data_IF_689245547786
#
_entry.id   IF_689245547786
#
_cell.length_a   1.000
_cell.length_b   1.000
_cell.length_c   1.000
_cell.angle_alpha   90.00
_cell.angle_beta   90.00
_cell.angle_gamma   90.00
#
_symmetry.space_group_name_H-M   'P 1'
#
loop_
_entity.id
_entity.type
_entity.pdbx_description
1 polymer ?
#
# COMPACT_ATOMS: atom_id res chain seq x y z
N UNK A 1 -8.59 19.22 15.27
CA UNK A 1 -8.25 18.88 14.59
C UNK A 1 -7.03 17.63 14.67
N UNK A 2 -7.64 16.42 13.53
CA UNK A 2 -7.32 15.39 13.90
C UNK A 2 -6.58 14.67 12.16
N UNK A 3 -5.40 14.85 12.65
CA UNK A 3 -4.95 14.33 11.12
C UNK A 3 -5.52 12.88 10.93
N UNK A 4 -5.16 12.65 9.52
CA UNK A 4 -5.59 10.99 8.93
C UNK A 4 -4.83 10.49 9.66
N UNK A 5 -5.07 9.09 10.34
CA UNK A 5 -4.18 8.37 11.20
C UNK A 5 -5.09 7.19 10.20
N UNK A 6 -3.93 6.72 8.65
CA UNK A 6 -4.26 5.52 7.85
C UNK A 6 -4.29 4.71 9.03
N UNK A 7 -5.51 4.03 9.22
CA UNK A 7 -5.51 2.93 10.30
C UNK A 7 -5.67 1.53 9.26
N UNK A 8 -5.07 1.02 8.00
CA UNK A 8 -4.44 -0.30 8.04
C UNK A 8 -4.54 -1.27 9.45
N UNK A 9 -5.64 -2.05 9.10
CA UNK A 9 -5.83 -2.97 10.33
C UNK A 9 -4.47 -3.60 10.74
N UNK A 10 -3.92 -3.45 11.84
CA UNK A 10 -2.93 -3.68 13.10
C UNK A 10 -2.43 -5.55 12.72
N UNK A 11 -3.73 -5.96 12.63
CA UNK A 11 -4.18 -7.38 12.44
C UNK A 11 -3.51 -8.39 11.24
N UNK A 12 -3.73 -7.11 10.00
CA UNK A 12 -3.79 -7.88 8.57
C UNK A 12 -1.60 -7.72 8.55
N UNK A 13 -1.28 -6.11 9.49
CA UNK A 13 0.13 -6.47 9.14
C UNK A 13 1.07 -7.83 9.94
N UNK A 14 0.98 -7.66 11.12
CA UNK A 14 0.41 -8.65 12.08
C UNK A 14 0.43 -10.12 11.22
N UNK A 15 -0.47 -10.63 10.96
CA UNK A 15 -0.36 -12.00 9.91
C UNK A 15 0.18 -12.59 8.68
N UNK A 16 0.67 -10.93 8.07
CA UNK A 16 1.26 -11.18 7.16
C UNK A 16 2.66 -11.49 7.33
N UNK A 17 3.32 -10.61 8.91
CA UNK A 17 4.72 -10.98 9.46
C UNK A 17 4.56 -12.43 9.53
N UNK A 18 4.05 -13.45 10.60
CA UNK A 18 3.62 -14.33 10.84
C UNK A 18 3.85 -15.07 9.91
N UNK A 19 3.48 -14.86 8.61
CA UNK A 19 3.61 -16.02 7.36
C UNK A 19 4.79 -15.29 6.65
N UNK A 20 5.56 -14.65 7.35
CA UNK A 20 6.85 -14.19 6.82
C UNK A 20 6.67 -13.63 4.61
N UNK A 21 5.35 -12.93 4.64
CA UNK A 21 4.85 -12.51 3.42
C UNK A 21 6.18 -11.26 3.29
N UNK A 22 6.71 -10.84 2.53
CA UNK A 22 7.25 -9.65 2.14
C UNK A 22 6.50 -8.66 0.84
N UNK A 23 6.19 -7.48 1.66
CA UNK A 23 5.36 -6.43 0.81
C UNK A 23 6.49 -5.64 0.05
N UNK A 24 5.86 -5.15 -1.01
CA UNK A 24 6.34 -4.04 -1.93
C UNK A 24 5.62 -2.73 -1.56
N UNK A 25 5.52 -1.18 -1.18
CA UNK A 25 4.70 -0.27 -1.21
C UNK A 25 5.49 0.84 -1.64
N UNK A 26 4.61 1.28 -2.13
CA UNK A 26 4.62 2.69 -3.15
C UNK A 26 3.74 3.60 -2.83
N UNK A 27 4.11 5.15 -2.30
CA UNK A 27 3.48 6.47 -1.35
C UNK A 27 4.05 7.03 -1.64
N UNK A 28 3.84 8.26 -1.32
CA UNK A 28 3.96 9.61 -1.57
C UNK A 28 5.49 10.05 -0.45
N UNK A 29 5.92 10.65 -0.58
CA UNK A 29 7.00 10.68 -0.07
C UNK A 29 7.01 11.92 2.01
N UNK A 30 5.71 12.20 2.32
CA UNK A 30 5.48 13.21 3.42
C UNK A 30 6.02 12.19 4.50
N UNK A 31 6.34 13.73 5.37
CA UNK A 31 7.26 13.02 7.16
C UNK A 31 6.14 12.21 7.44
N UNK A 32 4.79 12.19 7.65
CA UNK A 32 4.09 11.22 7.91
C UNK A 32 3.79 9.42 7.37
N UNK A 33 4.47 9.04 5.94
CA UNK A 33 4.73 7.90 5.28
C UNK A 33 6.08 7.69 5.30
N UNK A 34 7.01 8.43 6.41
CA UNK A 34 8.45 8.30 6.05
C UNK A 34 8.31 7.58 7.67
N UNK A 35 7.79 8.35 8.81
CA UNK A 35 7.84 8.19 10.32
C UNK A 35 6.99 7.24 10.50
N UNK A 36 6.23 6.53 9.76
CA UNK A 36 5.35 5.36 9.91
C UNK A 36 5.58 4.48 8.97
N UNK A 37 5.76 4.38 8.11
CA UNK A 37 5.80 3.20 6.98
C UNK A 37 7.16 2.99 6.45
N UNK A 38 8.45 3.93 6.19
CA UNK A 38 9.73 3.58 6.30
C UNK A 38 10.43 3.40 7.20
N UNK A 39 10.03 3.59 8.27
CA UNK A 39 10.77 3.30 9.62
C UNK A 39 9.99 1.98 10.02
N UNK A 40 9.19 1.51 9.72
CA UNK A 40 8.87 -0.03 10.15
C UNK A 40 9.28 -1.30 9.31
N UNK A 41 9.55 -0.82 7.89
CA UNK A 41 10.08 -1.50 6.89
C UNK A 41 10.83 -2.84 7.08
N UNK A 42 11.78 -2.72 8.10
CA UNK A 42 12.19 -3.95 8.70
C UNK A 42 11.79 -4.98 9.12
N UNK A 43 10.85 -4.16 10.59
CA UNK A 43 10.00 -5.02 11.21
C UNK A 43 8.92 -5.82 10.45
N UNK A 44 8.55 -4.96 9.49
CA UNK A 44 7.06 -5.36 8.84
C UNK A 44 7.25 -5.96 7.63
N UNK A 45 8.45 -6.62 7.65
CA UNK A 45 9.20 -7.08 6.09
C UNK A 45 8.00 -6.36 4.93
N UNK A 46 8.49 -5.25 4.96
CA UNK A 46 8.13 -4.30 3.53
C UNK A 46 9.44 -3.47 3.14
N UNK A 47 9.46 -3.21 1.72
CA UNK A 47 10.28 -2.46 1.22
C UNK A 47 9.10 -1.27 0.72
N UNK A 48 9.30 0.14 1.24
CA UNK A 48 9.16 1.32 0.56
C UNK A 48 9.83 2.29 0.00
N UNK A 49 9.12 2.32 -1.08
CA UNK A 49 9.18 3.70 -1.98
C UNK A 49 8.70 4.56 -2.24
N UNK A 50 9.40 5.77 -2.94
CA UNK A 50 8.85 6.89 -2.81
C UNK A 50 8.46 7.30 -4.13
N UNK A 51 7.22 7.60 -4.14
CA UNK A 51 6.87 8.69 -5.90
C UNK A 51 6.63 10.40 -5.47
N UNK A 52 7.80 11.46 -5.91
CA UNK A 52 7.11 12.93 -5.75
C UNK A 52 6.11 13.20 -6.53
N UNK A 53 5.33 12.32 -7.18
CA UNK A 53 4.68 13.36 -8.65
C UNK A 53 3.16 12.49 -7.78
N UNK A 54 3.25 11.79 -6.86
CA UNK A 54 1.81 11.32 -6.31
C UNK A 54 1.84 12.28 -5.63
N UNK A 55 0.43 12.96 -5.87
CA UNK A 55 -0.29 13.81 -5.14
C UNK A 55 -1.28 12.56 -4.10
N UNK A 56 -1.24 13.41 -2.86
CA UNK A 56 -2.03 12.38 -2.25
C UNK A 56 -3.13 11.72 -2.65
N UNK A 57 -3.13 10.46 -2.56
CA UNK A 57 -4.28 9.72 -3.14
C UNK A 57 -5.08 9.21 -2.06
N UNK A 58 -6.54 9.43 -1.98
CA UNK A 58 -7.10 8.94 -0.40
C UNK A 58 -7.64 7.22 -0.66
N UNK A 59 -6.89 6.41 -1.13
CA UNK A 59 -7.23 5.03 -1.69
C UNK A 59 -6.19 4.70 -1.83
N UNK A 60 -6.02 3.17 -0.87
CA UNK A 60 -5.00 2.15 -1.23
C UNK A 60 -5.61 1.28 -1.66
N UNK A 61 -4.26 0.68 -2.84
CA UNK A 61 -4.54 -0.32 -3.62
C UNK A 61 -3.86 -1.03 -2.91
N UNK A 62 -4.39 -3.05 -2.99
CA UNK A 62 -3.57 -3.63 -2.40
C UNK A 62 -3.54 -5.17 -3.76
N UNK A 63 -2.43 -5.64 -3.81
CA UNK A 63 -2.51 -6.25 -4.41
C UNK A 63 -1.70 -8.12 -4.79
N UNK A 64 -2.70 -9.09 -4.61
CA UNK A 64 -2.26 -10.11 -3.83
C UNK A 64 -3.07 -11.72 -4.37
N UNK A 65 -2.41 -12.35 -4.45
CA UNK A 65 -2.69 -13.52 -5.13
C UNK A 65 -3.24 -13.05 -6.48
N UNK A 66 -4.83 -13.96 -6.85
CA UNK A 66 -5.45 -13.37 -7.81
C UNK A 66 -6.19 -12.19 -7.37
N UNK A 67 -5.98 -11.58 -6.74
CA UNK A 67 -6.77 -10.64 -6.04
C UNK A 67 -6.16 -9.28 -5.57
N UNK A 68 -6.64 -8.03 -6.55
CA UNK A 68 -6.83 -6.68 -6.09
C UNK A 68 -7.89 -6.27 -4.99
N UNK A 69 -7.57 -5.41 -3.89
CA UNK A 69 -8.27 -4.52 -2.88
C UNK A 69 -8.15 -3.21 -3.18
N UNK A 70 -8.89 -2.10 -3.07
CA UNK A 70 -8.85 -1.13 -3.05
C UNK A 70 -9.94 -0.76 -1.65
N UNK A 71 -9.39 0.22 -1.11
CA UNK A 71 -9.86 0.83 0.28
C UNK A 71 -9.51 2.10 0.43
N UNK A 72 -10.41 2.94 0.66
CA UNK A 72 -10.40 4.54 0.98
C UNK A 72 -10.16 4.62 2.55
N UNK A 73 -9.46 5.83 2.70
CA UNK A 73 -9.02 6.30 3.77
C UNK A 73 -9.93 6.99 4.85
N UNK A 74 -10.70 7.50 4.71
CA UNK A 74 -11.64 8.13 4.97
C UNK A 74 -12.44 7.36 5.70
N UNK A 75 -12.51 7.30 7.19
CA UNK A 75 -13.56 6.81 7.78
C UNK A 75 -15.11 7.41 7.58
N UNK A 76 -15.42 8.72 7.55
CA UNK A 76 -16.51 9.20 6.93
C UNK A 76 -17.23 8.82 6.22
N UNK A 77 -16.36 8.24 4.89
CA UNK A 77 -16.98 7.90 3.23
C UNK A 77 -16.10 6.68 2.99
N UNK A 78 -16.54 5.85 3.89
CA UNK A 78 -15.84 4.36 3.75
C UNK A 78 -15.64 3.80 1.85
N UNK A 79 -14.77 2.94 1.47
CA UNK A 79 -14.63 2.26 0.28
C UNK A 79 -14.22 1.00 0.59
N UNK A 80 -14.49 0.01 -0.01
CA UNK A 80 -14.07 -1.06 0.17
C UNK A 80 -14.62 -2.29 -0.98
N UNK A 81 -13.58 -2.46 -1.82
CA UNK A 81 -13.54 -3.16 -3.07
C UNK A 81 -13.13 -4.25 -3.35
N UNK A 82 -13.10 -5.17 -3.89
CA UNK A 82 -12.51 -6.41 -3.36
C UNK A 82 -12.61 -7.07 -5.40
N UNK A 83 -11.78 -7.20 -5.80
CA UNK A 83 -11.89 -7.82 -7.07
C UNK A 83 -10.92 -8.76 -7.08
N UNK A 84 -11.62 -10.12 -7.41
CA UNK A 84 -11.24 -11.40 -7.78
C UNK A 84 -11.23 -11.79 -9.20
N UNK A 85 -9.82 -11.23 -9.99
CA UNK A 85 -9.61 -11.58 -11.19
C UNK A 85 -8.25 -11.86 -11.38
N UNK A 86 -7.63 -13.14 -12.35
CA UNK A 86 -6.33 -13.31 -12.55
C UNK A 86 -5.89 -12.38 -13.32
N UNK A 87 -6.62 -12.24 -14.60
CA UNK A 87 -5.78 -11.08 -15.48
C UNK A 87 -5.83 -9.49 -15.08
N UNK A 88 -6.84 -9.33 -14.00
CA UNK A 88 -6.71 -7.98 -13.73
C UNK A 88 -5.97 -7.91 -12.86
N UNK A 89 -5.67 -8.40 -11.70
CA UNK A 89 -4.57 -8.72 -11.02
C UNK A 89 -3.11 -7.97 -11.01
N UNK A 90 -3.28 -9.66 -12.77
CA UNK A 90 -1.82 -9.13 -13.17
C UNK A 90 -1.62 -8.21 -13.87
N UNK A 91 -2.84 -7.14 -14.21
CA UNK A 91 -2.44 -6.25 -15.06
C UNK A 91 -2.05 -4.90 -14.18
N UNK A 92 -2.25 -4.88 -12.60
CA UNK A 92 -2.37 -4.09 -11.75
C UNK A 92 -0.91 -4.23 -11.31
N UNK A 93 -0.45 -5.76 -11.41
CA UNK A 93 1.31 -6.24 -11.07
C UNK A 93 2.21 -5.69 -11.65
N UNK A 94 1.86 -5.38 -13.67
CA UNK A 94 2.54 -5.32 -14.62
C UNK A 94 2.84 -3.45 -14.14
N UNK A 95 1.29 -2.90 -14.21
CA UNK A 95 1.56 -1.58 -13.69
C UNK A 95 2.18 -1.09 -12.22
N UNK A 96 2.07 -1.59 -11.23
CA UNK A 96 3.10 -1.36 -9.90
C UNK A 96 4.40 -1.65 -10.41
N UNK A 97 4.99 -2.62 -11.08
CA UNK A 97 6.69 -3.01 -11.34
C UNK A 97 6.38 -2.09 -12.47
N UNK A 98 6.41 -1.65 -13.91
CA UNK A 98 6.47 -0.50 -13.96
C UNK A 98 6.84 0.66 -13.57
N UNK A 99 5.48 0.96 -12.23
CA UNK A 99 6.41 2.31 -11.10
C UNK A 99 7.15 2.53 -10.41
N UNK A 100 7.59 0.76 -9.91
CA UNK A 100 8.45 0.44 -8.65
C UNK A 100 9.77 0.48 -9.38
N UNK A 101 10.30 0.01 -10.68
CA UNK A 101 11.59 -0.06 -11.47
C UNK A 101 11.86 1.16 -12.22
N UNK A 102 11.16 2.12 -12.82
CA UNK A 102 11.09 3.19 -13.15
C UNK A 102 11.47 4.61 -12.09
N UNK A 103 11.28 4.31 -10.58
CA UNK A 103 11.73 5.71 -9.85
C UNK A 103 13.03 5.92 -9.78
N UNK A 104 13.58 6.77 -10.36
CA UNK A 104 14.44 7.04 -10.70
C UNK A 104 15.01 7.56 -8.69
N UNK A 105 16.27 7.28 -9.04
CA UNK A 105 16.75 7.09 -7.05
C UNK A 105 16.77 9.13 -7.16
#
# INVERSE_FOLDING_TARGET
>A
MFTSSFNISPRFIHQRIENKIHAKLLTEGTKETIETWKKNDKKELRETRFISELKTIPLTEYIYGNCVAILGTDIQNPLGIIIRHKDFAEQQRILFHLLWDNLKE
#
